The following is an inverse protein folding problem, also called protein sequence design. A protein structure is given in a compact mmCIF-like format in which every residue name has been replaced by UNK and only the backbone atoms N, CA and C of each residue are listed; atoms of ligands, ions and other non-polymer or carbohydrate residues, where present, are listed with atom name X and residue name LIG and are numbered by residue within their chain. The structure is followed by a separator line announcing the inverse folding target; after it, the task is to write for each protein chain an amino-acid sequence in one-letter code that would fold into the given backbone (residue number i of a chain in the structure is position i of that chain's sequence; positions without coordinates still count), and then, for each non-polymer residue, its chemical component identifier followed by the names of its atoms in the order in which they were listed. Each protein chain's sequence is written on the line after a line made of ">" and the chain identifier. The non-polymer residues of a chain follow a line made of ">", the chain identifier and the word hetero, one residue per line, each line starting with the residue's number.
data_IF_912199157333
#
_entry.id   IF_912199157333
#
_cell.length_a   1.000
_cell.length_b   1.000
_cell.length_c   1.000
_cell.angle_alpha   90.00
_cell.angle_beta   90.00
_cell.angle_gamma   90.00
#
_symmetry.space_group_name_H-M   'P 1'
#
loop_
_entity.id
_entity.type
_entity.pdbx_description
1 polymer ?
#
# COMPACT_ATOMS: atom_id res chain seq x y z
N UNK A 1 -71.80 -39.44 100.01
CA UNK A 1 -71.25 -38.72 100.08
C UNK A 1 -69.69 -38.68 100.40
N UNK A 2 -68.60 -38.53 99.44
CA UNK A 2 -67.29 -38.21 100.28
C UNK A 2 -66.23 -39.32 100.08
N UNK A 3 -65.04 -39.75 99.62
CA UNK A 3 -64.18 -39.31 99.09
C UNK A 3 -63.01 -40.10 99.96
N UNK A 4 -62.43 -40.21 99.52
CA UNK A 4 -60.75 -41.20 99.57
C UNK A 4 -60.39 -42.00 99.54
N UNK A 5 -58.78 -42.61 99.13
CA UNK A 5 -57.91 -41.92 98.93
C UNK A 5 -57.10 -42.10 97.57
N UNK A 6 -56.63 -41.25 96.66
CA UNK A 6 -55.62 -41.41 95.89
C UNK A 6 -54.88 -40.03 95.57
N UNK A 7 -55.34 -38.90 96.25
CA UNK A 7 -54.51 -37.85 95.98
C UNK A 7 -52.94 -37.33 96.71
N UNK A 8 -52.90 -38.27 96.94
CA UNK A 8 -51.18 -37.82 97.29
C UNK A 8 -50.06 -38.85 96.99
N UNK A 9 -50.05 -38.79 95.75
CA UNK A 9 -48.92 -39.59 95.15
C UNK A 9 -48.24 -37.96 93.73
N UNK A 10 -48.53 -36.96 93.38
CA UNK A 10 -48.20 -36.12 92.68
C UNK A 10 -47.26 -35.40 93.55
N UNK A 11 -47.43 -35.16 95.06
CA UNK A 11 -45.94 -34.49 95.80
C UNK A 11 -44.59 -34.84 95.74
N UNK A 12 -44.47 -36.30 95.20
CA UNK A 12 -43.15 -36.59 95.55
C UNK A 12 -42.20 -37.29 94.45
N UNK A 13 -42.46 -36.33 93.54
CA UNK A 13 -41.80 -36.67 92.20
C UNK A 13 -41.34 -35.05 91.61
N UNK A 14 -40.08 -34.77 92.02
CA UNK A 14 -40.10 -33.14 91.73
C UNK A 14 -39.18 -33.24 90.09
N UNK A 15 -40.81 -32.25 89.72
CA UNK A 15 -40.53 -32.00 88.24
C UNK A 15 -40.92 -30.23 88.78
N UNK A 16 -39.65 -29.86 88.93
CA UNK A 16 -39.66 -28.45 88.65
C UNK A 16 -40.20 -27.77 87.39
N UNK A 17 -41.41 -27.21 87.27
CA UNK A 17 -41.94 -26.72 86.45
C UNK A 17 -41.23 -25.42 85.83
N UNK A 18 -40.50 -25.47 84.36
CA UNK A 18 -39.71 -24.80 83.76
C UNK A 18 -40.69 -23.65 83.58
N UNK A 19 -40.05 -22.22 83.69
CA UNK A 19 -40.36 -21.11 83.16
C UNK A 19 -42.11 -21.20 82.01
N UNK A 20 -42.92 -21.03 81.88
CA UNK A 20 -43.80 -20.71 80.29
C UNK A 20 -42.84 -19.36 80.04
N UNK A 21 -42.16 -19.31 78.95
CA UNK A 21 -41.87 -18.10 78.37
C UNK A 21 -42.80 -17.78 77.10
N UNK A 22 -43.32 -16.57 77.41
CA UNK A 22 -44.45 -16.08 76.51
C UNK A 22 -44.43 -14.96 75.86
N UNK A 23 -43.42 -15.12 74.61
CA UNK A 23 -42.73 -14.29 73.65
C UNK A 23 -43.61 -13.32 73.34
N UNK A 24 -44.60 -13.59 73.08
CA UNK A 24 -45.52 -12.73 72.41
C UNK A 24 -46.29 -11.37 73.46
N UNK A 25 -45.62 -11.65 74.57
CA UNK A 25 -46.06 -10.73 75.64
C UNK A 25 -44.80 -10.16 75.84
N UNK A 26 -43.58 -10.37 75.73
CA UNK A 26 -42.89 -9.80 75.70
C UNK A 26 -42.68 -8.85 74.95
N UNK A 27 -43.39 -8.86 73.45
CA UNK A 27 -43.13 -8.12 72.42
C UNK A 27 -43.95 -6.98 72.53
N UNK A 28 -45.08 -7.18 73.05
CA UNK A 28 -46.07 -5.93 73.53
C UNK A 28 -45.61 -5.27 74.22
N UNK A 29 -44.73 -5.15 74.73
CA UNK A 29 -43.61 -3.88 75.75
C UNK A 29 -42.55 -3.68 75.32
N UNK A 30 -42.21 -4.25 73.90
CA UNK A 30 -41.00 -3.85 73.59
C UNK A 30 -40.97 -2.25 72.68
N UNK A 31 -40.31 -0.84 72.06
CA UNK A 31 -40.32 0.38 71.61
C UNK A 31 -40.06 -0.41 70.29
N UNK A 32 -40.52 -0.33 69.16
CA UNK A 32 -39.98 -0.27 68.00
C UNK A 32 -40.38 1.25 67.27
N UNK A 33 -39.59 1.04 65.72
CA UNK A 33 -39.51 2.32 65.33
C UNK A 33 -39.24 2.01 63.85
N UNK A 34 -40.40 2.16 62.93
CA UNK A 34 -40.23 2.38 61.38
C UNK A 34 -40.02 3.72 61.09
N UNK A 35 -39.03 4.41 60.39
CA UNK A 35 -38.64 5.56 60.10
C UNK A 35 -38.06 5.75 58.86
N UNK A 36 -38.90 5.33 57.37
CA UNK A 36 -38.29 5.32 55.98
C UNK A 36 -39.57 6.20 55.53
N UNK A 37 -39.51 7.05 54.35
CA UNK A 37 -40.04 7.91 53.57
C UNK A 37 -41.09 6.82 52.75
N UNK A 38 -42.64 7.69 52.96
CA UNK A 38 -43.55 6.72 52.88
C UNK A 38 -44.20 6.15 51.63
N UNK A 39 -43.62 7.04 50.04
CA UNK A 39 -43.36 6.41 49.22
C UNK A 39 -42.53 5.50 48.20
N UNK A 40 -41.32 5.17 49.23
CA UNK A 40 -40.07 4.56 48.75
C UNK A 40 -40.67 3.45 48.51
N UNK A 41 -40.02 2.72 47.34
CA UNK A 41 -40.03 1.16 46.83
C UNK A 41 -39.75 0.38 48.13
N UNK A 42 -38.62 0.85 49.02
CA UNK A 42 -38.47 0.05 51.09
C UNK A 42 -40.11 -0.29 51.51
N UNK A 43 -40.93 0.74 51.66
CA UNK A 43 -42.29 0.51 51.80
C UNK A 43 -43.24 -0.44 51.20
N UNK A 44 -42.89 -0.48 49.71
CA UNK A 44 -43.68 -1.26 49.28
C UNK A 44 -42.81 -2.74 49.24
N UNK A 45 -41.83 -2.86 49.40
CA UNK A 45 -40.96 -4.10 49.44
C UNK A 45 -41.15 -4.65 50.88
N UNK A 46 -41.90 -3.73 51.93
CA UNK A 46 -42.44 -4.60 53.42
C UNK A 46 -43.34 -5.12 53.05
N UNK A 47 -44.39 -4.05 52.55
CA UNK A 47 -45.65 -3.95 52.21
C UNK A 47 -46.42 -6.02 51.54
N UNK A 48 -45.31 -5.78 50.66
CA UNK A 48 -45.13 -7.22 49.85
C UNK A 48 -45.18 -8.84 50.70
N UNK A 49 -43.96 -8.49 51.31
CA UNK A 49 -44.12 -9.46 52.53
C UNK A 49 -44.25 -9.52 53.79
N UNK A 50 -45.59 -8.73 53.68
CA UNK A 50 -46.37 -8.39 55.04
C UNK A 50 -45.86 -8.71 56.83
N UNK A 51 -44.75 -7.28 56.24
CA UNK A 51 -43.46 -7.18 57.34
C UNK A 51 -43.95 -5.64 58.33
N UNK A 52 -44.51 -5.93 59.03
CA UNK A 52 -45.33 -4.94 59.87
C UNK A 52 -44.47 -4.59 61.32
N UNK A 53 -44.82 -3.43 61.86
CA UNK A 53 -44.63 -3.05 63.36
C UNK A 53 -44.35 -4.14 64.43
N UNK A 54 -45.52 -4.68 64.11
CA UNK A 54 -45.74 -5.80 65.16
C UNK A 54 -45.07 -7.37 65.12
N UNK A 55 -44.31 -7.19 64.05
CA UNK A 55 -43.27 -8.47 63.29
C UNK A 55 -41.95 -7.81 64.16
N UNK A 56 -41.62 -6.64 64.20
CA UNK A 56 -40.64 -5.55 65.02
C UNK A 56 -40.72 -5.98 66.42
N UNK A 57 -41.79 -5.56 66.61
CA UNK A 57 -41.71 -6.03 68.38
C UNK A 57 -41.36 -7.24 68.87
N UNK A 58 -42.00 -8.51 68.06
CA UNK A 58 -41.40 -9.64 68.41
C UNK A 58 -40.12 -9.71 67.77
N UNK A 59 -39.30 -9.42 66.74
CA UNK A 59 -37.83 -9.41 66.78
C UNK A 59 -36.92 -8.77 67.87
N UNK A 60 -37.61 -7.50 68.46
CA UNK A 60 -36.67 -7.39 69.61
C UNK A 60 -36.70 -7.90 70.64
N UNK A 61 -38.19 -8.49 71.04
CA UNK A 61 -38.04 -9.38 72.11
C UNK A 61 -37.58 -10.68 72.01
N UNK A 62 -37.38 -11.40 70.83
CA UNK A 62 -36.11 -12.35 70.77
C UNK A 62 -35.03 -12.23 70.61
N UNK A 63 -34.19 -10.59 70.59
CA UNK A 63 -33.26 -10.31 70.33
C UNK A 63 -32.24 -10.65 71.20
N UNK A 64 -32.77 -11.02 72.93
CA UNK A 64 -31.28 -11.85 73.71
C UNK A 64 -31.58 -12.95 73.36
N UNK A 65 -32.40 -14.00 73.28
CA UNK A 65 -32.17 -14.97 72.67
C UNK A 65 -31.15 -15.40 71.72
N UNK A 66 -31.42 -14.52 70.45
CA UNK A 66 -30.33 -14.32 69.72
C UNK A 66 -28.92 -13.93 69.86
N UNK A 67 -29.10 -13.28 70.78
CA UNK A 67 -27.44 -12.97 71.32
C UNK A 67 -27.16 -14.41 72.58
N UNK A 68 -27.83 -15.02 72.93
CA UNK A 68 -27.65 -16.10 73.50
C UNK A 68 -26.60 -17.64 72.70
N UNK A 69 -27.37 -17.32 71.40
CA UNK A 69 -26.66 -18.06 70.02
C UNK A 69 -25.96 -17.73 69.24
N UNK A 70 -25.31 -16.00 69.22
CA UNK A 70 -24.45 -15.51 68.11
C UNK A 70 -23.88 -16.69 67.64
N UNK A 71 -22.95 -17.06 68.67
CA UNK A 71 -21.49 -17.76 68.16
C UNK A 71 -21.38 -18.99 67.64
N UNK A 72 -22.80 -19.70 68.29
CA UNK A 72 -23.22 -20.72 67.14
C UNK A 72 -23.64 -20.76 65.90
N UNK A 73 -24.49 -19.52 65.80
CA UNK A 73 -24.98 -18.70 64.41
C UNK A 73 -23.63 -18.60 63.88
N UNK A 74 -23.11 -17.68 63.81
CA UNK A 74 -21.82 -17.06 63.36
C UNK A 74 -20.83 -18.29 62.81
N UNK A 75 -20.42 -19.14 63.99
CA UNK A 75 -19.84 -20.13 63.55
C UNK A 75 -20.54 -21.12 62.41
N UNK A 76 -21.44 -21.54 62.68
CA UNK A 76 -22.41 -22.13 61.83
C UNK A 76 -22.70 -21.74 60.10
N UNK A 77 -22.64 -20.30 60.04
CA UNK A 77 -22.69 -19.51 58.70
C UNK A 77 -21.18 -20.17 58.13
N UNK A 78 -20.17 -19.34 58.46
CA UNK A 78 -18.70 -19.43 58.26
C UNK A 78 -18.47 -20.52 57.58
N UNK A 79 -19.06 -22.20 58.62
CA UNK A 79 -18.43 -23.43 58.18
C UNK A 79 -19.39 -23.65 56.84
N UNK A 80 -20.14 -23.13 56.93
CA UNK A 80 -20.74 -23.51 55.35
C UNK A 80 -20.32 -23.19 53.85
N UNK A 81 -19.76 -21.68 54.44
CA UNK A 81 -19.17 -20.79 53.75
C UNK A 81 -17.94 -20.87 52.88
N UNK A 82 -17.18 -21.95 54.16
CA UNK A 82 -15.69 -22.39 53.82
C UNK A 82 -15.88 -23.81 52.99
N UNK A 83 -17.03 -24.06 53.38
CA UNK A 83 -17.07 -25.62 52.54
C UNK A 83 -16.95 -25.19 50.74
N UNK A 84 -17.35 -23.93 50.77
CA UNK A 84 -16.99 -23.45 48.84
C UNK A 84 -15.71 -22.92 48.83
N UNK A 85 -15.14 -23.63 47.95
CA UNK A 85 -13.78 -23.34 47.85
C UNK A 85 -13.17 -21.70 47.31
N UNK A 86 -14.56 -21.39 46.65
CA UNK A 86 -13.89 -20.15 46.12
C UNK A 86 -14.60 -18.95 46.63
N UNK A 87 -15.52 -19.18 47.78
CA UNK A 87 -15.98 -18.47 49.05
C UNK A 87 -14.68 -17.85 49.98
N UNK A 88 -14.32 -19.41 49.75
CA UNK A 88 -13.10 -19.19 50.99
C UNK A 88 -11.59 -18.14 50.64
N UNK A 89 -11.63 -18.95 49.28
CA UNK A 89 -10.56 -17.71 48.51
C UNK A 89 -10.69 -16.19 48.34
N UNK A 90 -11.96 -16.07 48.53
CA UNK A 90 -12.87 -14.51 48.59
C UNK A 90 -12.15 -13.83 49.54
N UNK A 91 -12.59 -14.39 50.98
CA UNK A 91 -12.33 -14.00 52.54
C UNK A 91 -11.11 -14.19 52.82
N UNK A 92 -9.66 -14.87 52.11
CA UNK A 92 -8.57 -15.26 52.48
C UNK A 92 -7.85 -13.73 51.92
N UNK A 93 -8.47 -13.28 50.76
CA UNK A 93 -8.02 -12.68 50.20
C UNK A 93 -8.22 -10.93 50.71
N UNK A 94 -9.76 -10.43 51.51
CA UNK A 94 -10.24 -9.32 51.31
C UNK A 94 -10.16 -9.12 53.09
N UNK A 95 -10.40 -10.83 54.01
CA UNK A 95 -10.19 -10.77 55.15
C UNK A 95 -9.57 -11.86 56.20
N UNK A 96 -10.36 -12.09 57.31
CA UNK A 96 -10.16 -13.41 58.13
C UNK A 96 -11.72 -13.67 58.62
N UNK A 97 -11.43 -15.40 58.65
CA UNK A 97 -13.01 -15.38 59.07
C UNK A 97 -13.12 -14.85 60.69
N UNK A 98 -12.12 -14.83 61.10
CA UNK A 98 -12.53 -14.09 62.67
C UNK A 98 -13.04 -12.65 62.91
N UNK A 99 -12.48 -12.03 61.86
CA UNK A 99 -12.89 -10.71 61.59
C UNK A 99 -14.01 -10.33 61.53
N UNK A 100 -14.49 -11.52 60.00
CA UNK A 100 -15.86 -11.79 59.39
C UNK A 100 -16.89 -12.28 60.32
N UNK A 101 -16.46 -12.86 61.40
CA UNK A 101 -17.27 -13.40 62.23
C UNK A 101 -18.11 -12.39 63.24
N UNK A 102 -16.78 -11.68 63.86
CA UNK A 102 -17.40 -10.23 65.09
C UNK A 102 -18.09 -8.95 63.39
N UNK A 103 -18.12 -8.80 62.93
CA UNK A 103 -18.83 -7.95 61.68
C UNK A 103 -20.40 -8.93 61.34
N UNK A 104 -20.78 -10.31 61.20
CA UNK A 104 -21.76 -10.61 61.04
C UNK A 104 -21.97 -10.49 62.30
N UNK A 105 -21.51 -11.26 63.48
CA UNK A 105 -22.28 -11.30 64.86
C UNK A 105 -22.87 -9.83 65.05
N UNK A 106 -22.47 -8.40 64.65
CA UNK A 106 -22.99 -7.10 65.00
C UNK A 106 -24.05 -6.60 64.49
N UNK A 107 -24.00 -7.21 62.78
CA UNK A 107 -24.88 -7.25 61.92
C UNK A 107 -26.36 -7.70 62.65
N UNK A 108 -26.37 -9.26 62.67
CA UNK A 108 -26.96 -10.26 63.39
C UNK A 108 -28.08 -9.69 64.72
N UNK A 109 -27.17 -8.87 65.29
CA UNK A 109 -27.96 -8.42 66.27
C UNK A 109 -28.94 -7.46 66.40
N UNK A 110 -27.58 -5.86 65.07
CA UNK A 110 -28.66 -4.93 65.10
C UNK A 110 -29.95 -5.47 64.10
N UNK A 111 -29.47 -6.41 62.92
CA UNK A 111 -31.46 -6.62 62.03
C UNK A 111 -32.53 -7.18 63.34
N UNK A 112 -32.39 -7.73 64.61
CA UNK A 112 -33.24 -7.59 65.44
C UNK A 112 -33.21 -6.55 66.59
N UNK A 113 -33.07 -5.49 66.14
CA UNK A 113 -33.58 -4.45 67.27
C UNK A 113 -34.57 -3.56 67.09
N UNK A 114 -35.38 -4.35 66.37
CA UNK A 114 -36.86 -3.51 66.45
C UNK A 114 -36.80 -2.68 65.85
N UNK A 115 -36.57 -1.97 64.97
CA UNK A 115 -35.91 -0.54 63.84
C UNK A 115 -35.50 -0.63 62.98
N UNK A 116 -36.45 -0.08 61.58
CA UNK A 116 -36.52 0.19 60.34
C UNK A 116 -36.29 1.42 59.87
N UNK A 117 -34.76 1.82 59.96
CA UNK A 117 -34.76 3.69 59.65
C UNK A 117 -33.57 3.99 58.26
N UNK A 118 -33.20 4.85 57.97
CA UNK A 118 -32.50 5.20 56.60
C UNK A 118 -31.32 4.27 56.73
N UNK A 119 -30.53 4.74 58.72
CA UNK A 119 -29.38 4.50 58.74
C UNK A 119 -29.60 2.73 58.65
N UNK A 120 -30.41 1.90 59.42
CA UNK A 120 -30.67 0.89 58.78
C UNK A 120 -30.57 0.03 57.09
N UNK A 121 -31.58 1.06 56.42
CA UNK A 121 -31.23 0.59 54.90
C UNK A 121 -29.61 0.92 54.51
N UNK A 122 -29.23 2.28 54.47
CA UNK A 122 -27.36 2.45 54.04
C UNK A 122 -27.02 1.65 54.30
N UNK A 123 -26.64 0.69 55.80
CA UNK A 123 -25.72 -0.18 56.55
C UNK A 123 -26.40 -1.24 55.33
N UNK A 124 -27.50 -1.73 54.94
CA UNK A 124 -27.21 -2.96 53.90
C UNK A 124 -26.87 -2.78 52.76
N UNK A 125 -27.41 -1.55 52.27
CA UNK A 125 -26.26 -0.94 50.69
C UNK A 125 -25.23 -0.67 50.97
N UNK A 126 -24.11 -0.65 52.06
CA UNK A 126 -22.63 -0.81 52.17
C UNK A 126 -22.41 -1.90 52.21
N UNK A 127 -22.85 -2.67 52.68
CA UNK A 127 -22.50 -3.90 52.69
C UNK A 127 -22.88 -5.07 51.76
N UNK A 128 -23.62 -4.32 50.49
CA UNK A 128 -24.03 -5.13 49.17
C UNK A 128 -23.30 -4.75 48.48
N UNK A 129 -22.47 -3.46 48.11
CA UNK A 129 -21.32 -2.55 47.95
C UNK A 129 -19.96 -3.21 48.15
N UNK A 130 -19.49 -3.31 49.11
CA UNK A 130 -18.56 -4.38 49.53
C UNK A 130 -18.27 -5.26 49.01
N UNK A 131 -19.95 -6.33 49.08
CA UNK A 131 -19.78 -7.56 48.36
C UNK A 131 -19.94 -8.10 46.89
N UNK A 132 -20.00 -6.98 46.15
CA UNK A 132 -20.01 -6.63 45.35
C UNK A 132 -18.60 -6.23 44.44
N UNK A 133 -18.00 -5.19 45.28
CA UNK A 133 -16.61 -4.84 45.19
C UNK A 133 -15.52 -6.30 45.25
N UNK A 134 -15.91 -6.91 46.44
CA UNK A 134 -14.77 -8.23 46.42
C UNK A 134 -15.29 -9.40 45.27
N UNK A 135 -16.35 -9.31 44.06
CA UNK A 135 -16.87 -9.83 43.59
C UNK A 135 -17.34 -11.43 43.83
N UNK A 136 -18.17 -10.74 44.97
CA UNK A 136 -19.00 -11.88 45.33
C UNK A 136 -20.70 -12.16 44.69
N UNK A 137 -20.98 -13.33 43.82
CA UNK A 137 -21.89 -13.43 42.87
C UNK A 137 -23.27 -13.30 43.71
N UNK A 138 -24.30 -12.90 44.00
CA UNK A 138 -25.43 -12.40 43.82
C UNK A 138 -25.97 -14.50 44.93
N UNK A 139 -25.90 -15.05 43.78
CA UNK A 139 -26.23 -17.05 43.87
C UNK A 139 -25.40 -16.91 45.10
N UNK A 140 -24.33 -16.60 45.79
CA UNK A 140 -23.55 -17.10 46.83
C UNK A 140 -24.12 -16.50 48.36
N UNK A 141 -24.58 -15.07 47.48
CA UNK A 141 -24.91 -14.27 48.78
C UNK A 141 -26.51 -14.99 49.59
N UNK A 142 -27.10 -15.45 48.51
CA UNK A 142 -28.39 -16.13 48.61
C UNK A 142 -28.32 -17.65 49.10
N UNK A 143 -27.47 -18.48 48.98
CA UNK A 143 -27.42 -19.53 49.50
C UNK A 143 -26.82 -19.29 50.99
N UNK A 144 -25.91 -18.67 51.38
CA UNK A 144 -25.56 -18.09 52.86
C UNK A 144 -26.53 -17.52 53.45
N UNK A 145 -27.32 -17.31 53.08
CA UNK A 145 -28.52 -17.06 54.02
C UNK A 145 -30.00 -17.70 54.03
N UNK A 146 -29.78 -18.38 53.19
CA UNK A 146 -30.51 -20.03 53.28
C UNK A 146 -29.68 -20.65 54.10
N UNK A 147 -28.86 -20.94 54.47
CA UNK A 147 -27.95 -21.67 55.94
C UNK A 147 -28.01 -20.77 57.20
N UNK A 148 -27.87 -19.23 57.03
CA UNK A 148 -28.53 -18.73 58.36
C UNK A 148 -30.04 -18.53 58.69
N UNK A 149 -30.67 -18.93 57.89
CA UNK A 149 -31.84 -19.03 58.33
C UNK A 149 -32.50 -19.80 58.93
N UNK A 150 -31.37 -21.71 58.19
CA UNK A 150 -31.93 -22.85 58.82
C UNK A 150 -31.56 -22.90 60.28
N UNK A 151 -30.11 -22.27 60.12
CA UNK A 151 -29.34 -21.94 62.00
C UNK A 151 -30.22 -21.22 63.21
N UNK A 152 -31.04 -19.92 62.40
CA UNK A 152 -31.93 -19.36 63.16
C UNK A 152 -32.84 -20.52 63.70
N UNK A 153 -33.64 -21.11 61.97
CA UNK A 153 -35.38 -21.67 63.21
C UNK A 153 -34.66 -22.77 63.74
N UNK A 154 -33.35 -23.88 64.01
CA UNK A 154 -33.02 -24.47 64.43
C UNK A 154 -33.04 -24.19 66.22
N UNK A 155 -32.28 -22.72 65.83
CA UNK A 155 -32.02 -22.53 68.03
C UNK A 155 -33.48 -22.12 68.13
N UNK A 156 -34.81 -21.23 67.08
CA UNK A 156 -35.67 -21.04 67.44
C UNK A 156 -36.49 -22.07 67.98
N UNK A 157 -36.72 -23.26 67.50
CA UNK A 157 -37.12 -24.53 68.01
C UNK A 157 -36.88 -25.19 68.91
N UNK A 158 -35.80 -25.32 69.16
CA UNK A 158 -35.01 -25.36 70.66
C UNK A 158 -35.41 -24.79 71.81
N UNK A 159 -35.40 -23.62 71.51
CA UNK A 159 -35.52 -22.61 72.25
C UNK A 159 -36.56 -21.98 73.03
N UNK A 160 -37.86 -21.87 71.67
CA UNK A 160 -39.49 -21.95 72.09
C UNK A 160 -40.29 -23.04 72.13
N UNK A 161 -40.60 -23.36 73.28
CA UNK A 161 -41.54 -24.49 73.36
C UNK A 161 -43.06 -24.51 72.93
N UNK A 162 -43.11 -23.35 73.38
CA UNK A 162 -44.69 -22.92 71.82
C UNK A 162 -44.87 -23.35 71.10
N UNK A 163 -45.29 -23.87 70.21
CA UNK A 163 -45.20 -24.08 68.88
C UNK A 163 -45.67 -22.96 68.21
N UNK A 164 -46.97 -22.51 68.53
CA UNK A 164 -47.32 -21.18 67.91
C UNK A 164 -46.63 -19.84 67.90
N UNK A 165 -45.80 -19.72 68.88
CA UNK A 165 -44.93 -19.04 69.16
C UNK A 165 -43.76 -19.21 68.48
N UNK A 166 -42.98 -20.58 68.29
CA UNK A 166 -41.88 -20.57 67.59
C UNK A 166 -42.50 -20.72 65.78
N UNK A 167 -43.89 -21.71 66.13
CA UNK A 167 -44.00 -20.86 64.22
C UNK A 167 -44.22 -19.39 63.87
N UNK A 168 -44.72 -18.68 64.65
CA UNK A 168 -44.88 -17.50 64.63
C UNK A 168 -43.55 -16.42 64.42
N UNK A 169 -42.34 -16.85 65.24
CA UNK A 169 -41.13 -16.24 65.37
C UNK A 169 -40.45 -16.30 64.34
N UNK A 170 -40.94 -18.10 63.83
CA UNK A 170 -39.87 -18.26 62.47
C UNK A 170 -40.33 -17.67 61.37
N UNK A 171 -41.59 -17.73 61.05
CA UNK A 171 -42.22 -16.74 60.00
C UNK A 171 -41.57 -15.25 59.89
N UNK A 172 -41.66 -14.34 61.09
CA UNK A 172 -41.24 -13.46 61.52
C UNK A 172 -39.24 -13.03 60.69
N UNK A 173 -38.84 -13.57 61.62
CA UNK A 173 -37.22 -14.08 60.55
C UNK A 173 -37.15 -14.24 59.42
N UNK A 174 -38.16 -15.50 58.68
CA UNK A 174 -38.08 -15.27 57.41
C UNK A 174 -38.52 -14.25 56.69
N UNK A 175 -39.55 -13.38 57.20
CA UNK A 175 -39.41 -11.58 56.27
C UNK A 175 -38.29 -10.91 56.61
N UNK A 176 -37.81 -10.85 57.70
CA UNK A 176 -36.71 -9.98 57.83
C UNK A 176 -35.70 -10.25 56.86
N UNK A 177 -35.13 -11.70 57.29
CA UNK A 177 -34.09 -12.33 56.22
C UNK A 177 -34.60 -11.95 54.51
N UNK A 178 -35.67 -12.25 54.23
CA UNK A 178 -36.27 -11.85 52.99
C UNK A 178 -35.76 -10.18 52.43
N UNK A 179 -36.21 -9.32 53.39
CA UNK A 179 -36.29 -8.17 52.98
C UNK A 179 -35.12 -7.79 53.36
N UNK A 180 -33.83 -8.20 53.94
CA UNK A 180 -32.84 -8.06 53.70
C UNK A 180 -31.89 -8.16 52.42
N UNK A 181 -32.25 -9.24 51.96
CA UNK A 181 -32.00 -9.93 50.99
C UNK A 181 -32.47 -9.05 49.48
N UNK A 182 -33.93 -8.89 49.49
CA UNK A 182 -34.12 -7.61 48.43
C UNK A 182 -33.30 -6.33 48.61
N UNK A 183 -33.30 -5.87 49.65
CA UNK A 183 -32.21 -4.35 49.75
C UNK A 183 -30.91 -4.90 49.01
N UNK A 184 -30.29 -5.70 49.68
CA UNK A 184 -29.31 -5.94 48.72
C UNK A 184 -29.01 -6.27 47.29
N UNK A 185 -29.87 -6.94 46.54
CA UNK A 185 -29.89 -7.41 45.50
C UNK A 185 -29.97 -6.49 44.62
N UNK A 186 -31.19 -4.94 45.27
CA UNK A 186 -31.30 -4.06 44.70
C UNK A 186 -29.88 -3.07 44.33
N UNK A 187 -29.38 -3.48 45.09
CA UNK A 187 -28.38 -2.56 45.54
C UNK A 187 -26.80 -2.99 44.29
N UNK A 188 -26.90 -4.51 44.34
CA UNK A 188 -25.80 -5.05 43.39
C UNK A 188 -26.79 -4.34 42.10
N UNK A 189 -27.77 -4.92 41.64
CA UNK A 189 -28.23 -4.52 40.48
C UNK A 189 -28.14 -3.35 39.88
N UNK A 190 -27.91 -2.00 41.24
CA UNK A 190 -28.29 -0.60 40.61
C UNK A 190 -26.11 -0.35 40.15
N UNK A 191 -25.63 -1.21 40.86
CA UNK A 191 -24.12 -0.54 40.86
C UNK A 191 -23.65 -1.44 39.49
N UNK A 192 -24.15 -2.54 39.09
CA UNK A 192 -23.51 -3.21 38.39
C UNK A 192 -23.89 -2.53 36.86
N UNK A 193 -25.70 -1.73 37.01
CA UNK A 193 -26.04 -0.90 36.04
C UNK A 193 -25.27 0.10 35.68
N UNK A 194 -24.84 0.63 36.70
CA UNK A 194 -23.60 2.23 36.87
C UNK A 194 -22.76 1.90 36.07
N UNK A 195 -21.84 0.78 36.70
CA UNK A 195 -20.84 0.30 35.87
C UNK A 195 -20.98 0.00 34.16
N UNK A 196 -21.74 -0.91 33.91
CA UNK A 196 -22.24 -0.96 32.09
C UNK A 196 -22.53 0.14 31.92
N UNK A 197 -23.05 1.23 32.07
CA UNK A 197 -23.10 2.49 31.30
C UNK A 197 -21.86 3.10 31.10
N UNK A 198 -21.44 3.32 32.40
CA UNK A 198 -19.96 3.79 32.40
C UNK A 198 -19.08 3.64 31.23
N UNK A 199 -19.22 2.12 30.93
CA UNK A 199 -17.92 1.37 30.47
C UNK A 199 -19.01 1.38 28.77
N UNK A 200 -19.86 1.29 28.68
CA UNK A 200 -20.23 2.01 27.84
C UNK A 200 -20.27 3.42 27.04
N UNK A 201 -19.85 4.66 27.63
CA UNK A 201 -19.75 5.96 27.60
C UNK A 201 -18.15 5.77 27.25
N UNK A 202 -17.64 4.92 27.89
CA UNK A 202 -16.01 5.17 27.67
C UNK A 202 -15.77 4.16 26.12
N UNK A 203 -16.42 3.17 26.15
CA UNK A 203 -16.05 2.22 24.91
C UNK A 203 -16.71 3.41 23.66
N UNK A 204 -17.51 4.23 23.57
CA UNK A 204 -18.14 5.07 22.77
C UNK A 204 -17.90 6.13 22.88
N UNK A 205 -16.91 6.98 23.36
CA UNK A 205 -16.13 8.17 23.63
C UNK A 205 -14.74 7.49 22.64
N UNK A 206 -14.30 6.25 23.23
CA UNK A 206 -13.44 5.93 22.25
C UNK A 206 -13.75 5.64 20.60
N UNK A 207 -13.96 5.27 20.58
CA UNK A 207 -14.47 4.71 19.15
C UNK A 207 -14.68 6.03 18.27
N UNK A 208 -15.55 7.02 18.99
CA UNK A 208 -16.05 8.84 18.55
C UNK A 208 -14.51 9.37 17.91
N UNK A 209 -13.40 8.80 18.85
CA UNK A 209 -12.25 9.78 18.76
C UNK A 209 -11.27 8.69 17.70
N UNK A 210 -11.36 7.66 17.69
CA UNK A 210 -10.60 6.90 16.70
C UNK A 210 -11.56 7.43 15.51
N UNK A 211 -13.06 7.38 15.33
CA UNK A 211 -13.17 7.83 14.08
C UNK A 211 -13.09 9.06 13.35
N UNK A 212 -13.06 9.94 14.39
CA UNK A 212 -12.24 10.96 13.79
C UNK A 212 -11.13 11.37 13.47
N UNK A 213 -10.27 10.69 13.69
CA UNK A 213 -8.79 10.79 13.75
C UNK A 213 -8.10 10.41 12.31
N UNK A 214 -9.55 9.28 12.02
CA UNK A 214 -8.92 8.15 10.56
C UNK A 214 -10.12 8.90 9.44
N UNK A 215 -11.27 9.88 10.16
CA UNK A 215 -10.99 10.90 9.21
C UNK A 215 -10.95 11.78 8.63
N UNK A 216 -10.04 12.35 9.41
CA UNK A 216 -9.00 13.43 9.00
C UNK A 216 -7.69 12.65 8.18
N UNK A 217 -7.13 11.83 8.64
CA UNK A 217 -5.96 11.07 8.13
C UNK A 217 -6.70 11.13 6.62
N UNK A 218 -8.02 10.30 6.63
CA UNK A 218 -8.25 10.15 5.00
C UNK A 218 -8.96 11.64 4.24
N UNK A 219 -9.12 12.24 4.73
CA UNK A 219 -9.33 13.79 4.58
C UNK A 219 -8.13 14.45 3.76
N UNK A 220 -7.03 14.39 4.93
CA UNK A 220 -5.62 14.34 4.42
C UNK A 220 -4.66 13.95 2.94
N UNK A 221 -5.25 12.91 3.17
CA UNK A 221 -4.75 11.66 2.19
C UNK A 221 -5.18 11.86 1.12
N UNK A 222 -6.47 12.22 0.89
CA UNK A 222 -7.38 12.48 -0.08
C UNK A 222 -6.96 13.72 -1.07
N UNK A 223 -6.68 14.49 0.42
CA UNK A 223 -6.21 16.02 -0.92
C UNK A 223 -5.17 16.02 -1.45
N UNK A 224 -4.09 15.12 -0.79
CA UNK A 224 -2.60 14.75 -1.31
C UNK A 224 -2.89 14.45 -2.93
N UNK A 225 -3.79 12.88 -2.55
CA UNK A 225 -4.23 12.23 -3.58
C UNK A 225 -4.81 13.32 -4.72
N UNK A 226 -5.74 13.99 -4.50
CA UNK A 226 -5.93 14.88 -5.71
C UNK A 226 -4.92 16.05 -6.13
N UNK A 227 -4.17 16.27 -5.56
CA UNK A 227 -2.67 17.18 -5.41
C UNK A 227 -2.30 16.59 -7.04
N UNK A 228 -1.87 15.16 -6.88
CA UNK A 228 -1.19 14.15 -7.66
C UNK A 228 -1.71 13.96 -8.89
N UNK A 229 -3.35 13.42 -8.47
CA UNK A 229 -3.63 13.50 -10.10
C UNK A 229 -3.76 15.14 -10.94
N UNK A 230 -3.57 15.86 -10.25
CA UNK A 230 -3.68 17.04 -11.05
C UNK A 230 -2.92 17.57 -11.52
N UNK A 231 -1.37 16.61 -10.81
CA UNK A 231 0.09 16.54 -11.62
C UNK A 231 0.16 15.63 -12.50
N UNK A 232 -0.37 14.65 -12.68
CA UNK A 232 -0.71 13.54 -13.57
C UNK A 232 -1.33 14.16 -15.20
N UNK A 233 -2.21 14.72 -14.41
CA UNK A 233 -2.93 15.10 -15.56
C UNK A 233 -2.26 15.98 -16.85
N UNK A 234 -1.68 17.29 -15.62
CA UNK A 234 -0.51 18.18 -16.61
C UNK A 234 0.84 17.62 -17.29
N UNK A 235 1.37 16.29 -16.46
CA UNK A 235 2.43 15.15 -17.12
C UNK A 235 1.82 14.37 -18.19
N UNK A 236 0.39 14.19 -18.61
CA UNK A 236 0.24 13.52 -19.21
C UNK A 236 0.24 14.23 -20.68
N UNK A 237 -0.70 15.41 -20.75
CA UNK A 237 -0.65 16.73 -21.44
C UNK A 237 0.90 16.87 -22.00
N UNK A 238 1.36 16.73 -21.11
CA UNK A 238 3.62 17.12 -21.59
C UNK A 238 3.93 16.18 -22.42
N UNK A 239 3.44 14.76 -22.01
CA UNK A 239 3.98 14.01 -23.15
C UNK A 239 3.06 13.72 -24.05
N UNK A 240 1.93 14.34 -24.33
CA UNK A 240 1.07 13.96 -25.65
C UNK A 240 1.79 14.91 -26.70
N UNK A 241 2.16 16.33 -25.64
CA UNK A 241 2.79 17.43 -26.67
C UNK A 241 3.98 16.76 -27.03
N UNK A 242 4.97 16.18 -26.69
CA UNK A 242 5.83 15.73 -26.89
C UNK A 242 6.18 14.64 -27.89
N UNK A 243 4.86 13.67 -27.95
CA UNK A 243 4.79 12.92 -28.72
C UNK A 243 4.31 13.53 -30.33
N UNK A 244 3.82 14.35 -29.98
CA UNK A 244 3.02 15.13 -31.66
C UNK A 244 4.25 15.93 -32.54
N UNK A 245 5.25 16.65 -30.93
CA UNK A 245 6.65 17.18 -31.78
C UNK A 245 7.83 15.95 -32.72
N UNK A 246 7.33 14.54 -31.66
CA UNK A 246 8.43 13.19 -32.37
C UNK A 246 7.80 13.00 -33.61
N UNK A 247 6.29 13.20 -34.11
CA UNK A 247 6.05 12.79 -34.85
C UNK A 247 6.09 13.32 -36.05
N UNK A 248 6.13 14.97 -35.96
CA UNK A 248 7.27 15.74 -37.12
C UNK A 248 8.23 15.98 -37.39
N UNK A 249 8.81 15.60 -36.10
CA UNK A 249 10.28 14.91 -36.35
C UNK A 249 10.93 13.63 -36.79
N UNK A 250 10.25 12.79 -37.24
CA UNK A 250 9.96 11.28 -37.75
C UNK A 250 9.60 11.53 -38.95
N UNK A 251 8.73 12.23 -39.50
CA UNK A 251 8.52 12.58 -40.74
C UNK A 251 8.84 13.53 -41.63
N UNK A 252 9.69 14.68 -41.36
CA UNK A 252 10.58 15.60 -41.24
C UNK A 252 12.16 14.64 -41.55
N UNK A 253 12.29 13.83 -40.80
CA UNK A 253 13.67 12.73 -40.96
C UNK A 253 13.90 12.12 -42.07
N UNK A 254 12.13 10.93 -42.07
CA UNK A 254 12.13 10.17 -43.05
C UNK A 254 11.91 11.19 -44.79
N UNK A 255 11.77 12.26 -44.66
CA UNK A 255 11.83 13.35 -45.74
C UNK A 255 12.84 13.47 -46.49
N UNK A 256 13.73 14.02 -45.59
CA UNK A 256 15.42 14.28 -45.58
C UNK A 256 15.89 12.82 -45.85
N UNK A 257 15.81 12.24 -45.78
CA UNK A 257 16.56 10.39 -45.75
C UNK A 257 15.91 10.13 -47.12
N UNK A 258 14.81 10.23 -47.48
CA UNK A 258 14.13 9.88 -48.97
C UNK A 258 14.80 10.81 -49.70
N UNK A 259 14.59 12.08 -49.85
CA UNK A 259 15.81 13.14 -50.78
C UNK A 259 17.30 12.78 -50.57
N UNK A 260 17.64 12.61 -49.29
CA UNK A 260 19.45 11.49 -50.17
C UNK A 260 18.84 10.60 -50.93
N UNK A 261 18.84 9.21 -50.28
CA UNK A 261 18.47 8.54 -51.44
C UNK A 261 18.64 8.86 -52.66
N UNK A 262 17.32 9.29 -52.95
CA UNK A 262 17.16 10.39 -54.22
C UNK A 262 18.37 10.98 -54.76
N UNK A 263 19.49 11.90 -54.16
CA UNK A 263 20.20 12.69 -54.66
C UNK A 263 21.35 11.01 -55.13
N UNK A 264 21.69 10.14 -54.12
CA UNK A 264 22.27 8.79 -54.50
C UNK A 264 22.21 8.53 -55.65
N UNK A 265 20.92 8.13 -56.23
CA UNK A 265 20.43 7.38 -57.47
C UNK A 265 20.97 8.42 -58.29
N UNK A 266 21.20 9.79 -58.26
CA UNK A 266 21.27 10.70 -59.37
C UNK A 266 22.93 10.97 -59.25
N UNK A 267 23.60 10.36 -58.54
CA UNK A 267 25.08 9.87 -58.06
C UNK A 267 25.38 8.94 -59.24
N UNK A 268 25.01 7.84 -58.69
CA UNK A 268 25.35 6.67 -59.38
C UNK A 268 24.68 6.42 -60.96
N UNK A 269 23.84 7.17 -61.59
CA UNK A 269 23.83 7.43 -62.73
C UNK A 269 24.88 8.31 -63.74
N UNK A 270 25.26 9.36 -62.78
CA UNK A 270 26.82 10.38 -63.12
C UNK A 270 27.93 9.43 -63.05
N UNK A 271 28.09 8.63 -62.40
CA UNK A 271 29.39 7.74 -61.88
C UNK A 271 29.33 6.85 -63.47
N UNK A 272 28.21 6.11 -63.68
CA UNK A 272 28.04 5.11 -65.18
C UNK A 272 28.43 6.57 -66.12
N UNK A 273 27.78 6.92 -66.49
CA UNK A 273 28.49 8.27 -67.39
C UNK A 273 29.61 8.69 -67.24
N UNK A 274 30.45 8.96 -66.22
CA UNK A 274 31.91 9.31 -66.35
C UNK A 274 32.86 7.83 -66.77
N UNK A 275 32.15 6.94 -65.90
CA UNK A 275 32.97 5.75 -66.60
C UNK A 275 32.93 5.38 -68.52
N UNK A 276 31.46 5.47 -68.44
CA UNK A 276 31.43 5.05 -69.97
C UNK A 276 32.16 6.19 -70.83
N UNK A 277 32.55 7.59 -70.69
CA UNK A 277 33.34 8.93 -71.13
C UNK A 277 34.64 8.53 -70.88
N UNK A 278 35.10 7.75 -70.16
CA UNK A 278 36.69 6.99 -69.42
C UNK A 278 36.79 6.41 -70.54
N UNK A 279 35.91 5.45 -70.91
CA UNK A 279 36.04 4.03 -71.65
C UNK A 279 36.04 4.73 -73.64
N UNK A 280 35.46 5.92 -73.62
CA UNK A 280 35.77 6.77 -74.94
C UNK A 280 37.06 7.52 -75.21
N UNK A 281 37.42 7.84 -74.31
CA UNK A 281 38.70 8.64 -73.99
C UNK A 281 39.89 7.66 -74.24
N UNK A 282 39.77 6.64 -73.81
CA UNK A 282 40.49 5.44 -73.84
C UNK A 282 40.57 5.22 -75.14
N UNK A 283 39.96 4.60 -75.39
CA UNK A 283 39.62 4.15 -76.85
C UNK A 283 40.06 5.24 -77.78
N UNK A 284 39.98 6.52 -77.82
CA UNK A 284 40.13 7.45 -78.52
C UNK A 284 41.42 7.73 -78.82
N UNK A 285 42.26 7.37 -77.43
CA UNK A 285 43.55 7.68 -77.39
C UNK A 285 44.65 6.53 -78.24
N UNK A 286 44.16 5.28 -77.94
CA UNK A 286 44.73 4.06 -78.20
C UNK A 286 44.50 4.39 -79.63
N UNK A 287 43.81 5.14 -80.10
CA UNK A 287 43.46 5.52 -81.69
C UNK A 287 44.58 6.36 -82.45
N UNK A 288 44.72 7.24 -81.39
CA UNK A 288 46.15 8.23 -81.15
C UNK A 288 47.16 7.36 -81.59
N UNK A 289 47.87 6.51 -80.56
CA UNK A 289 49.30 5.31 -80.11
C UNK A 289 49.14 4.65 -81.98
N UNK A 290 47.82 4.34 -82.30
CA UNK A 290 48.32 3.31 -83.36
C UNK A 290 48.56 4.38 -84.66
N UNK A 291 47.85 5.69 -84.86
CA UNK A 291 47.90 6.65 -85.88
C UNK A 291 49.69 7.06 -85.89
N UNK A 292 50.47 7.38 -84.26
CA UNK A 292 51.64 8.02 -84.41
C UNK A 292 52.47 6.67 -84.37
N UNK A 293 52.12 5.11 -84.47
CA UNK A 293 53.08 4.12 -85.37
C UNK A 293 53.22 3.96 -86.71
N UNK A 294 51.99 4.10 -87.38
CA UNK A 294 51.88 4.69 -88.62
C UNK A 294 52.60 5.83 -89.16
N UNK A 295 52.42 6.60 -88.52
CA UNK A 295 53.20 8.12 -88.83
C UNK A 295 54.83 7.62 -88.74
N UNK A 296 55.56 7.79 -87.40
CA UNK A 296 56.78 6.98 -87.54
C UNK A 296 56.95 6.12 -88.53
N UNK A 297 56.91 4.92 -89.18
CA UNK A 297 56.66 3.98 -90.16
C UNK A 297 56.76 5.32 -91.92
N UNK A 298 55.94 6.06 -91.51
CA UNK A 298 56.19 7.21 -92.78
C UNK A 298 57.31 8.01 -92.73
N UNK A 299 57.91 8.65 -91.33
CA UNK A 299 58.72 9.11 -91.25
C UNK A 299 60.40 8.77 -91.54
N UNK A 300 60.13 7.36 -91.48
CA UNK A 300 61.36 6.61 -91.15
C UNK A 300 61.59 5.78 -92.82
N UNK A 301 60.54 5.38 -93.95
CA UNK A 301 60.37 5.62 -95.19
C UNK A 301 60.97 7.53 -96.09
N UNK A 302 60.78 8.49 -95.41
CA UNK A 302 60.94 9.58 -96.16
C UNK A 302 62.47 10.16 -95.46
N UNK A 303 63.00 9.51 -94.44
CA UNK A 303 64.21 9.77 -93.77
C UNK A 303 65.01 8.64 -95.03
N UNK A 304 64.80 7.57 -95.45
CA UNK A 304 65.35 6.69 -96.30
C UNK A 304 65.52 7.17 -97.74
N UNK A 305 64.33 7.82 -97.99
CA UNK A 305 64.35 8.33 -99.15
C UNK A 305 65.41 9.78 -99.52
N UNK A 306 65.16 10.51 -98.31
CA UNK A 306 66.02 11.53 -97.84
C UNK A 306 67.79 11.31 -98.10
N UNK A 307 68.44 10.48 -97.45
CA UNK A 307 69.41 10.04 -97.55
C UNK A 307 69.40 9.50 -99.13
N UNK A 308 68.64 8.68 -99.31
CA UNK A 308 68.70 7.90 -100.86
C UNK A 308 69.62 9.19 -101.73
N UNK A 309 68.62 10.27 -101.87
CA UNK A 309 68.23 11.48 -102.55
C UNK A 309 69.91 12.49 -102.42
N UNK A 310 70.11 12.28 -101.31
CA UNK A 310 71.92 13.20 -100.81
C UNK A 310 72.74 11.90 -101.79
N UNK A 311 72.72 10.66 -101.61
CA UNK A 311 73.45 9.98 -102.30
C UNK A 311 74.02 10.34 -103.79
N UNK A 312 72.26 10.03 -104.38
CA UNK A 312 72.13 10.51 -106.18
C UNK A 312 72.55 11.90 -105.99
N UNK A 313 71.88 12.84 -105.17
CA UNK A 313 72.79 14.20 -105.48
C UNK A 313 74.32 14.41 -105.65
N UNK A 314 74.75 13.64 -104.86
CA UNK A 314 76.64 13.43 -104.62
C UNK A 314 77.26 12.86 -105.68
N UNK A 315 76.42 11.70 -106.12
CA UNK A 315 76.52 11.27 -107.66
C UNK A 315 76.77 12.40 -108.84
N UNK A 316 75.74 13.03 -108.63
CA UNK A 316 75.17 13.87 -109.54
C UNK A 316 76.27 15.30 -109.59
N UNK A 317 76.65 15.79 -108.53
CA UNK A 317 77.64 16.19 -108.54
C UNK A 317 78.67 15.49 -108.62
N UNK A 318 79.29 14.88 -108.58
CA UNK A 318 80.45 14.35 -108.99
C UNK A 318 80.64 14.61 -110.55
N UNK A 319 79.74 13.51 -111.52
CA UNK A 319 79.20 13.35 -112.71
C UNK A 319 79.37 14.93 -113.23
N UNK A 320 78.76 15.71 -112.90
CA UNK A 320 78.80 17.03 -113.24
C UNK A 320 80.04 17.84 -113.31
N UNK A 321 80.96 17.79 -112.38
CA UNK A 321 82.38 17.81 -111.99
C UNK A 321 83.28 17.31 -113.39
N UNK A 322 82.85 15.93 -113.47
CA UNK A 322 83.95 14.85 -114.65
C UNK A 322 83.32 15.53 -116.27
N UNK A 323 82.15 15.94 -116.34
CA UNK A 323 81.93 16.79 -117.23
C UNK A 323 82.66 18.50 -118.11
N UNK A 324 83.28 18.98 -116.97
CA UNK A 324 84.08 20.09 -117.07
C UNK A 324 82.89 21.42 -117.44
N UNK A 325 83.54 21.66 -118.53
CA UNK A 325 82.47 23.53 -118.73
C UNK A 325 81.27 23.59 -118.76
N UNK A 326 81.07 22.21 -119.63
CA UNK A 326 79.53 21.63 -119.76
C UNK A 326 78.78 20.83 -118.65
N UNK A 327 79.21 20.63 -117.85
CA UNK A 327 78.36 20.48 -116.38
C UNK A 327 77.86 21.61 -115.57
N UNK A 328 78.43 22.75 -115.69
CA UNK A 328 78.44 23.73 -114.75
C UNK A 328 76.71 23.64 -114.54
N UNK A 329 75.78 24.09 -115.54
CA UNK A 329 74.43 23.79 -115.15
C UNK A 329 73.75 22.61 -114.25
N UNK A 330 74.77 21.82 -114.75
CA UNK A 330 73.98 20.28 -113.41
C UNK A 330 74.63 20.10 -112.32
N UNK A 331 75.85 21.05 -112.18
CA UNK A 331 76.54 21.16 -110.76
C UNK A 331 75.66 21.86 -109.63
N UNK A 332 74.99 23.29 -110.13
CA UNK A 332 73.99 23.53 -109.04
C UNK A 332 73.01 22.73 -109.05
N UNK A 333 72.01 22.49 -110.04
CA UNK A 333 71.11 21.32 -109.94
C UNK A 333 71.33 20.77 -108.77
N UNK A 334 72.61 19.81 -108.90
CA UNK A 334 73.10 19.09 -108.17
C UNK A 334 73.08 19.12 -106.39
N UNK A 335 73.75 20.18 -106.04
CA UNK A 335 74.27 21.08 -105.02
C UNK A 335 72.87 21.62 -104.44
N UNK A 336 71.79 22.12 -104.89
CA UNK A 336 70.52 22.22 -104.89
C UNK A 336 69.64 21.04 -103.92
N UNK A 337 69.69 19.84 -104.57
CA UNK A 337 69.09 18.70 -104.84
C UNK A 337 69.94 18.22 -102.86
N UNK A 338 71.50 18.30 -103.45
CA UNK A 338 72.08 17.93 -101.95
C UNK A 338 71.41 18.87 -100.67
N UNK A 339 71.01 19.80 -100.87
CA UNK A 339 70.39 21.11 -100.01
C UNK A 339 69.26 20.70 -99.51
N UNK A 340 68.37 20.57 -100.41
CA UNK A 340 67.11 20.06 -100.30
C UNK A 340 67.13 18.84 -99.60
N UNK A 341 67.68 18.06 -99.69
CA UNK A 341 67.75 16.65 -99.01
C UNK A 341 68.06 16.73 -98.03
N UNK A 342 69.49 17.63 -97.28
CA UNK A 342 69.70 17.87 -96.14
C UNK A 342 68.75 18.30 -95.31
N UNK A 343 68.11 19.47 -95.71
CA UNK A 343 66.83 20.07 -95.39
C UNK A 343 65.81 18.85 -94.74
N UNK A 344 65.20 18.80 -95.60
CA UNK A 344 64.60 17.47 -95.46
C UNK A 344 64.79 16.26 -94.02
N UNK A 345 66.10 15.99 -94.28
CA UNK A 345 66.47 15.07 -93.10
C UNK A 345 66.54 16.23 -91.48
N UNK A 346 67.46 17.13 -91.74
CA UNK A 346 66.62 17.89 -90.50
C UNK A 346 65.62 18.20 -90.18
N UNK A 347 64.66 18.24 -91.60
CA UNK A 347 62.64 18.48 -90.93
C UNK A 347 62.90 17.28 -90.00
N UNK A 348 62.48 15.83 -91.06
CA UNK A 348 62.50 14.61 -90.28
C UNK A 348 62.84 14.20 -88.97
N UNK A 349 64.01 14.60 -88.34
CA UNK A 349 64.77 14.38 -87.31
C UNK A 349 63.96 15.30 -86.77
N UNK A 350 62.96 16.82 -86.44
CA UNK A 350 62.70 17.28 -85.90
C UNK A 350 61.35 16.93 -85.75
N UNK A 351 60.29 16.60 -86.84
CA UNK A 351 58.97 15.80 -87.02
C UNK A 351 59.24 14.53 -85.91
N UNK A 352 60.09 13.70 -86.30
CA UNK A 352 60.83 12.38 -85.11
C UNK A 352 60.48 13.06 -83.53
N UNK A 353 61.24 13.98 -83.29
CA UNK A 353 60.80 14.56 -82.01
C UNK A 353 59.99 14.40 -81.82
N UNK A 354 58.88 15.60 -81.98
CA UNK A 354 57.48 15.50 -82.04
C UNK A 354 56.51 14.72 -81.68
N UNK A 355 56.95 13.66 -82.53
CA UNK A 355 56.29 12.05 -82.68
C UNK A 355 56.39 11.68 -81.48
N UNK A 356 58.00 12.21 -81.03
CA UNK A 356 57.99 11.14 -79.53
C UNK A 356 57.81 11.67 -78.63
N UNK A 357 57.66 13.05 -78.49
CA UNK A 357 57.02 14.27 -77.71
C UNK A 357 55.47 13.69 -77.24
N UNK A 358 55.01 13.72 -78.29
CA UNK A 358 53.26 13.42 -78.41
C UNK A 358 53.12 11.58 -77.84
N UNK A 359 53.70 10.95 -78.11
CA UNK A 359 53.93 9.83 -77.81
C UNK A 359 53.57 9.69 -76.05
N UNK A 360 54.98 10.29 -75.45
CA UNK A 360 54.99 10.29 -74.42
C UNK A 360 53.60 10.74 -73.35
N UNK A 361 53.21 12.01 -74.18
CA UNK A 361 52.12 12.89 -73.34
C UNK A 361 50.79 11.80 -73.55
N UNK A 362 50.87 11.40 -74.88
CA UNK A 362 49.55 10.28 -74.79
C UNK A 362 50.02 9.02 -73.53
N UNK A 363 50.90 8.29 -73.32
CA UNK A 363 51.19 7.80 -72.05
C UNK A 363 51.04 8.39 -71.23
N UNK A 364 51.13 9.75 -70.74
CA UNK A 364 50.66 10.57 -69.91
C UNK A 364 49.15 10.22 -69.06
N UNK A 365 48.65 10.89 -70.62
CA UNK A 365 46.75 10.35 -71.07
C UNK A 365 46.23 9.44 -70.48
N UNK A 366 46.43 8.09 -70.48
CA UNK A 366 46.19 6.34 -70.54
C UNK A 366 46.41 6.37 -68.94
N UNK A 367 47.86 7.06 -68.45
CA UNK A 367 47.60 6.56 -66.99
C UNK A 367 46.71 7.34 -66.27
N UNK A 368 46.69 8.61 -66.53
CA UNK A 368 45.20 9.57 -66.03
C UNK A 368 44.34 8.86 -66.00
N UNK A 369 43.76 8.38 -67.82
CA UNK A 369 42.68 7.71 -67.35
C UNK A 369 42.33 6.65 -66.72
N UNK A 370 43.30 5.65 -66.53
CA UNK A 370 43.55 4.81 -65.26
C UNK A 370 43.22 4.96 -63.68
N UNK A 371 43.77 6.37 -63.87
CA UNK A 371 43.83 6.92 -62.21
C UNK A 371 42.02 7.30 -62.02
N UNK A 372 41.78 7.77 -63.19
CA UNK A 372 40.16 8.09 -63.23
C UNK A 372 39.15 7.30 -63.00
N UNK A 373 39.26 5.79 -64.24
CA UNK A 373 38.75 4.86 -63.38
C UNK A 373 38.81 4.60 -62.26
N UNK A 374 39.69 4.37 -61.81
CA UNK A 374 39.99 3.72 -60.35
C UNK A 374 39.03 4.93 -59.19
N UNK A 375 39.28 5.94 -59.19
CA UNK A 375 38.26 6.96 -58.60
C UNK A 375 36.70 6.40 -58.59
N UNK A 376 36.37 6.76 -60.21
CA UNK A 376 35.02 5.79 -60.75
C UNK A 376 34.42 4.87 -59.93
N UNK A 377 35.31 3.64 -60.02
CA UNK A 377 34.79 2.14 -58.98
C UNK A 377 35.18 2.90 -57.99
N UNK A 378 35.76 3.25 -56.97
CA UNK A 378 35.76 3.37 -55.58
C UNK A 378 34.51 4.34 -55.18
N UNK A 379 34.19 5.68 -55.78
CA UNK A 379 33.20 6.65 -55.85
C UNK A 379 31.86 5.60 -56.15
N UNK A 380 31.72 4.76 -56.98
CA UNK A 380 30.26 3.59 -57.21
C UNK A 380 30.15 3.04 -55.83
N UNK A 381 30.93 2.38 -54.87
CA UNK A 381 31.32 1.80 -54.16
C UNK A 381 30.69 2.73 -53.13
N UNK A 382 31.58 3.57 -52.60
CA UNK A 382 30.95 4.91 -51.66
C UNK A 382 29.58 5.35 -51.77
N UNK A 383 29.40 5.42 -52.99
CA UNK A 383 28.13 5.94 -52.91
C UNK A 383 26.67 4.20 -53.05
N UNK A 384 27.01 3.35 -53.30
CA UNK A 384 26.31 1.79 -52.68
C UNK A 384 26.37 2.08 -51.43
N UNK A 385 27.61 2.26 -50.92
CA UNK A 385 27.50 1.80 -49.09
C UNK A 385 26.65 3.53 -48.39
N UNK A 386 26.83 4.22 -48.89
CA UNK A 386 25.82 5.72 -48.33
C UNK A 386 24.44 5.18 -48.95
N UNK A 387 23.99 4.56 -49.78
CA UNK A 387 22.70 4.20 -49.87
C UNK A 387 22.09 3.25 -49.24
N UNK A 388 22.72 2.32 -48.80
CA UNK A 388 22.05 1.07 -47.57
C UNK A 388 21.85 1.75 -46.52
N UNK A 389 23.09 2.80 -46.57
CA UNK A 389 22.75 3.81 -44.59
C UNK A 389 21.58 4.47 -44.84
N UNK A 390 21.20 5.04 -45.99
CA UNK A 390 19.47 5.55 -46.02
C UNK A 390 18.55 4.81 -46.30
N UNK A 391 19.10 3.68 -46.59
CA UNK A 391 17.98 2.53 -46.22
C UNK A 391 17.23 2.01 -44.96
N UNK A 392 18.57 1.78 -43.95
CA UNK A 392 18.68 1.68 -42.48
C UNK A 392 18.02 2.87 -41.81
N UNK A 393 18.36 4.16 -41.95
CA UNK A 393 17.58 5.27 -41.52
C UNK A 393 16.27 5.13 -41.85
N UNK A 394 15.78 4.87 -43.33
CA UNK A 394 14.21 5.03 -43.20
C UNK A 394 13.53 3.89 -42.91
N UNK A 395 14.20 2.48 -42.50
CA UNK A 395 13.58 1.57 -41.79
C UNK A 395 13.55 1.74 -39.89
N UNK A 396 14.61 2.23 -39.59
CA UNK A 396 14.45 2.54 -38.62
C UNK A 396 13.60 3.63 -37.80
N UNK A 397 13.26 5.23 -38.77
CA UNK A 397 12.39 5.62 -38.92
C UNK A 397 10.41 4.96 -39.21
N UNK A 398 10.40 4.05 -39.69
CA UNK A 398 9.10 3.27 -39.42
C UNK A 398 8.91 2.27 -38.27
N UNK A 399 10.44 2.06 -37.42
CA UNK A 399 10.01 1.60 -36.20
C UNK A 399 10.08 2.46 -35.52
N UNK A 400 10.46 3.65 -35.31
CA UNK A 400 10.07 4.33 -34.64
C UNK A 400 8.88 5.08 -34.41
N UNK A 401 8.01 5.25 -35.76
CA UNK A 401 6.39 5.59 -36.00
C UNK A 401 5.35 4.66 -35.13
N UNK A 402 6.27 3.42 -35.25
CA UNK A 402 5.39 2.29 -34.75
C UNK A 402 5.51 2.03 -33.39
N UNK A 403 6.62 2.72 -32.60
CA UNK A 403 7.24 3.20 -30.87
C UNK A 403 5.89 4.04 -30.78
N UNK A 404 5.89 4.74 -31.57
CA UNK A 404 4.89 6.42 -31.29
C UNK A 404 3.84 6.22 -31.42
N UNK A 405 2.83 5.33 -32.19
CA UNK A 405 1.88 4.70 -32.20
C UNK A 405 1.01 3.69 -30.81
N UNK A 406 1.96 3.24 -30.71
CA UNK A 406 2.15 2.17 -28.72
C UNK A 406 1.82 3.36 -28.12
N UNK A 407 2.58 4.06 -27.50
CA UNK A 407 3.32 5.05 -26.93
C UNK A 407 1.81 6.06 -26.84
N UNK A 408 1.17 5.74 -27.92
CA UNK A 408 -0.35 7.11 -28.14
C UNK A 408 -1.22 6.45 -27.13
N UNK A 409 -0.87 5.10 -27.59
CA UNK A 409 -2.29 4.18 -26.75
C UNK A 409 -2.04 4.01 -25.45
N UNK A 410 -0.93 3.82 -24.90
CA UNK A 410 -0.68 3.66 -23.52
C UNK A 410 -0.81 5.05 -22.97
N UNK A 411 -0.79 6.45 -23.57
CA UNK A 411 -0.86 7.70 -22.65
C UNK A 411 -2.24 7.67 -22.56
N UNK A 412 -3.16 7.66 -23.58
CA UNK A 412 -4.49 7.23 -23.85
C UNK A 412 -5.49 5.88 -22.67
N UNK A 413 -4.82 5.31 -22.44
CA UNK A 413 -5.17 4.35 -21.71
C UNK A 413 -4.61 5.44 -20.11
N UNK A 414 -3.56 5.95 -19.98
CA UNK A 414 -3.34 6.18 -18.83
C UNK A 414 -4.39 7.95 -17.90
N UNK A 415 -5.01 8.31 -19.40
CA UNK A 415 -5.68 9.32 -19.18
C UNK A 415 -7.08 8.69 -18.72
N UNK A 416 -7.51 7.46 -19.44
CA UNK A 416 -8.40 7.13 -18.16
C UNK A 416 -8.27 6.63 -16.78
N UNK A 417 -7.20 6.08 -16.69
CA UNK A 417 -6.81 5.66 -15.45
C UNK A 417 -6.58 6.62 -14.07
N UNK A 418 -6.15 7.92 -14.84
CA UNK A 418 -6.07 8.91 -14.26
C UNK A 418 -7.73 9.50 -13.72
N UNK A 419 -8.79 9.82 -14.45
CA UNK A 419 -10.04 9.94 -14.24
C UNK A 419 -10.52 9.31 -13.06
N UNK A 420 -10.31 7.63 -13.41
CA UNK A 420 -10.96 6.87 -12.47
C UNK A 420 -10.67 7.15 -11.11
N UNK A 421 -9.13 7.24 -10.60
CA UNK A 421 -8.37 7.56 -9.57
C UNK A 421 -9.48 8.63 -9.08
N UNK A 422 -9.56 9.58 -9.85
CA UNK A 422 -10.22 11.33 -9.47
C UNK A 422 -11.24 11.29 -9.02
N UNK A 423 -12.38 10.00 -9.58
CA UNK A 423 -13.50 9.72 -9.30
C UNK A 423 -13.34 9.15 -8.13
N UNK A 424 -13.01 8.07 -8.00
CA UNK A 424 -13.13 7.50 -6.74
C UNK A 424 -12.26 8.07 -5.60
N UNK A 425 -11.01 8.91 -5.78
CA UNK A 425 -10.73 10.05 -4.71
C UNK A 425 -11.99 11.21 -4.01
N UNK A 426 -12.77 11.52 -5.08
CA UNK A 426 -14.28 12.36 -4.80
C UNK A 426 -14.61 11.31 -3.85
N UNK A 427 -14.60 9.90 -4.14
CA UNK A 427 -15.53 9.28 -3.56
C UNK A 427 -15.10 9.07 -1.66
N UNK A 428 -14.29 8.59 -1.95
CA UNK A 428 -13.22 8.62 -0.44
C UNK A 428 -13.28 9.89 0.10
N UNK A 429 -13.04 11.09 -0.45
CA UNK A 429 -13.23 12.18 0.28
C UNK A 429 -14.86 12.47 0.79
N UNK A 430 -15.99 11.99 0.34
CA UNK A 430 -17.34 12.14 0.26
C UNK A 430 -17.39 11.15 1.76
N UNK A 431 -16.92 9.69 1.51
CA UNK A 431 -17.38 9.14 2.60
C UNK A 431 -16.82 9.71 4.56
N UNK A 432 -15.21 9.98 3.88
CA UNK A 432 -14.73 10.67 4.80
C UNK A 432 -15.59 11.68 6.07
N UNK A 433 -16.03 12.76 5.12
CA UNK A 433 -16.74 13.63 5.52
C UNK A 433 -18.42 13.19 6.49
N UNK A 434 -18.80 11.89 5.45
CA UNK A 434 -19.94 11.05 6.04
C UNK A 434 -19.45 10.95 7.34
N UNK A 435 -18.71 10.15 7.89
CA UNK A 435 -17.47 9.31 8.74
C UNK A 435 -18.27 10.67 10.50
N UNK A 436 -17.54 11.69 9.43
CA UNK A 436 -17.35 12.79 10.92
C UNK A 436 -18.82 13.35 10.89
N UNK A 437 -19.82 12.96 10.09
CA UNK A 437 -20.86 13.75 10.01
C UNK A 437 -21.72 12.95 11.15
N UNK A 438 -21.83 11.53 10.83
CA UNK A 438 -22.13 10.49 11.71
C UNK A 438 -22.02 10.60 12.91
N UNK A 439 -20.31 10.73 13.40
CA UNK A 439 -19.50 10.36 14.58
C UNK A 439 -19.87 11.90 15.37
N UNK A 440 -20.78 12.96 14.85
CA UNK A 440 -21.02 13.73 15.35
C UNK A 440 -22.63 13.70 16.12
N UNK A 441 -22.92 12.49 15.30
CA UNK A 441 -24.45 12.28 15.91
C UNK A 441 -24.57 11.55 16.69
N UNK A 442 -23.90 10.76 16.85
CA UNK A 442 -23.26 9.46 17.79
C UNK A 442 -23.48 10.25 18.96
#
# INVERSE_FOLDING_TARGET
>A
MSTHPFQTLAQTLGFSSRPKTEWLDKAKNESVRIRIEANSDTVQQMKMINLQAEDLHLLKAIQPLIHEHIDEITTSFYQTVLDVGTLEDIIKKHSSVDRLKKTLHDHLIEMFNGSIDAEFINKRLQIAKVHQKIGLEPKWYMGAFQNLQNTLLDVIHRSVHNYEESLHISKVITKLLNFEQQLVLEAYEKENTLQREQAYIDVKNDLKGKITVASEELAALTEQTSASVKELVTSSDQVNRSFLHSIEKVSETQTLASEGKHKLLQLSERIVLIRESALLMRQTVDGFQDSFKQIQNIITMVQEIANQTKLLSLNASIEAARAGEHGKGFDVVAKEVQKLSNDTTVSVSQITGLIKQTMDNTADVVASIQKVNAEVEAGAQESSDTRTVFDHILTSMQSNMNEINRVEKEIQSLAYIIEEIGDSTHKVAASAETLVHNTKNI
#
